data_IF_951606114406
#
_entry.id   IF_951606114406
#
_cell.length_a   1.000
_cell.length_b   1.000
_cell.length_c   1.000
_cell.angle_alpha   90.00
_cell.angle_beta   90.00
_cell.angle_gamma   90.00
#
_symmetry.space_group_name_H-M   'P 1'
#
loop_
_entity.id
_entity.type
_entity.pdbx_description
1 polymer ?
#
# COMPACT_ATOMS: atom_id res chain seq x y z
N UNK A 1 -43.67 -38.30 -8.57
CA UNK A 1 -44.05 -36.50 -8.05
C UNK A 1 -44.95 -36.04 -6.59
N UNK A 2 -46.22 -36.68 -6.92
CA UNK A 2 -47.40 -36.68 -5.62
C UNK A 2 -47.14 -36.80 -4.68
N UNK A 3 -46.70 -38.24 -4.46
CA UNK A 3 -46.47 -38.17 -2.87
C UNK A 3 -44.99 -37.14 -2.02
N UNK A 4 -44.44 -36.84 -3.07
CA UNK A 4 -43.32 -35.63 -2.81
C UNK A 4 -44.00 -34.37 -2.58
N UNK A 5 -44.92 -33.89 -3.40
CA UNK A 5 -45.48 -32.58 -2.98
C UNK A 5 -46.64 -32.48 -1.85
N UNK A 6 -47.47 -33.93 -1.41
CA UNK A 6 -48.00 -34.24 -0.33
C UNK A 6 -47.51 -33.70 0.87
N UNK A 7 -46.15 -34.65 1.06
CA UNK A 7 -45.14 -34.51 1.87
C UNK A 7 -44.61 -32.91 2.33
N UNK A 8 -44.08 -32.28 1.46
CA UNK A 8 -44.24 -31.19 0.97
C UNK A 8 -45.00 -29.83 1.92
N UNK A 9 -46.14 -30.10 1.39
CA UNK A 9 -47.65 -29.43 1.90
C UNK A 9 -48.01 -29.94 3.02
N UNK A 10 -48.10 -30.94 3.84
CA UNK A 10 -47.97 -31.03 4.95
C UNK A 10 -47.22 -31.12 6.06
N UNK A 11 -45.86 -30.66 5.45
CA UNK A 11 -44.93 -30.08 6.71
C UNK A 11 -44.60 -28.78 6.24
N UNK A 12 -45.36 -27.94 4.95
CA UNK A 12 -45.71 -26.42 5.44
C UNK A 12 -46.85 -26.24 6.08
N UNK A 13 -47.72 -26.83 6.14
CA UNK A 13 -49.11 -26.52 6.92
C UNK A 13 -49.01 -26.89 8.46
N UNK A 14 -47.87 -28.27 8.87
CA UNK A 14 -47.24 -28.30 10.45
C UNK A 14 -47.00 -26.81 10.51
N UNK A 15 -45.62 -26.69 9.74
CA UNK A 15 -44.44 -25.58 10.59
C UNK A 15 -45.10 -23.75 10.38
N UNK A 16 -46.83 -23.87 9.63
CA UNK A 16 -47.52 -22.64 9.86
C UNK A 16 -47.99 -22.72 11.02
N UNK A 17 -48.84 -23.79 11.35
CA UNK A 17 -49.53 -23.66 12.59
C UNK A 17 -48.50 -23.59 13.93
N UNK A 18 -47.44 -24.22 13.64
CA UNK A 18 -46.48 -23.86 14.88
C UNK A 18 -45.59 -22.56 15.33
N UNK A 19 -45.47 -21.87 13.40
CA UNK A 19 -45.27 -20.49 13.91
C UNK A 19 -46.38 -19.65 13.79
N UNK A 20 -47.37 -19.95 13.69
CA UNK A 20 -48.56 -18.54 14.04
C UNK A 20 -48.62 -18.43 16.11
N UNK A 21 -48.29 -19.88 16.67
CA UNK A 21 -48.03 -20.08 18.07
C UNK A 21 -47.30 -18.79 18.94
N UNK A 22 -46.90 -18.28 17.80
CA UNK A 22 -45.22 -17.46 18.36
C UNK A 22 -45.70 -15.89 18.19
N UNK A 23 -45.24 -14.96 18.90
CA UNK A 23 -45.08 -13.20 19.01
C UNK A 23 -44.59 -13.42 17.37
N UNK A 24 -45.38 -12.77 16.24
CA UNK A 24 -44.06 -12.15 14.73
C UNK A 24 -43.31 -11.14 15.13
N UNK A 25 -42.91 -10.69 16.22
CA UNK A 25 -42.26 -9.53 16.55
C UNK A 25 -41.08 -10.60 17.05
N UNK A 26 -40.88 -11.26 17.86
CA UNK A 26 -40.08 -12.10 18.54
C UNK A 26 -39.42 -13.62 16.87
N UNK A 27 -40.16 -13.58 16.17
CA UNK A 27 -40.29 -14.51 15.34
C UNK A 27 -38.90 -13.90 14.06
N UNK A 28 -39.56 -12.86 13.74
CA UNK A 28 -38.89 -11.70 12.72
C UNK A 28 -37.49 -11.47 13.36
N UNK A 29 -37.14 -10.85 14.52
CA UNK A 29 -36.33 -10.80 15.25
C UNK A 29 -35.20 -11.87 15.34
N UNK A 30 -35.65 -12.79 16.37
CA UNK A 30 -35.06 -14.48 15.79
C UNK A 30 -34.32 -14.54 14.60
N UNK A 31 -35.40 -14.69 13.30
CA UNK A 31 -35.00 -15.09 11.93
C UNK A 31 -33.72 -13.70 11.79
N UNK A 32 -34.08 -12.79 11.59
CA UNK A 32 -32.86 -11.90 11.59
C UNK A 32 -31.77 -11.99 12.19
N UNK A 33 -31.79 -11.99 13.25
CA UNK A 33 -30.11 -12.16 14.35
C UNK A 33 -29.90 -13.70 14.00
N UNK A 34 -30.45 -14.59 14.01
CA UNK A 34 -29.98 -15.81 13.88
C UNK A 34 -29.48 -16.10 12.36
N UNK A 35 -30.07 -15.92 10.76
CA UNK A 35 -29.29 -15.20 10.05
C UNK A 35 -28.27 -14.00 9.46
N UNK A 36 -28.15 -12.89 10.40
CA UNK A 36 -27.11 -12.10 10.78
C UNK A 36 -26.48 -13.15 11.14
N UNK A 37 -26.07 -13.63 12.48
CA UNK A 37 -25.00 -14.59 13.31
C UNK A 37 -24.40 -15.45 12.20
N UNK A 38 -25.30 -16.36 11.56
CA UNK A 38 -24.99 -17.13 10.60
C UNK A 38 -23.99 -16.35 9.20
N UNK A 39 -24.52 -15.98 8.81
CA UNK A 39 -23.94 -14.89 7.86
C UNK A 39 -21.60 -14.60 8.58
N UNK A 40 -22.47 -13.41 9.57
CA UNK A 40 -20.99 -13.19 10.18
C UNK A 40 -20.44 -14.32 10.96
N UNK A 41 -20.69 -15.45 10.75
CA UNK A 41 -19.96 -16.63 11.18
C UNK A 41 -19.31 -17.28 10.31
N UNK A 42 -20.16 -17.48 9.68
CA UNK A 42 -19.59 -17.67 7.86
C UNK A 42 -18.30 -17.28 7.23
N UNK A 43 -18.85 -15.79 7.37
CA UNK A 43 -17.77 -14.25 6.87
C UNK A 43 -16.40 -14.77 7.94
N UNK A 44 -16.54 -14.76 9.14
CA UNK A 44 -15.50 -14.75 9.97
C UNK A 44 -14.78 -16.37 9.91
N UNK A 45 -15.65 -17.24 9.14
CA UNK A 45 -14.49 -18.11 9.35
C UNK A 45 -14.23 -18.18 7.70
N UNK A 46 -14.39 -17.90 6.79
CA UNK A 46 -13.97 -17.59 5.09
C UNK A 46 -12.81 -16.51 5.05
N UNK A 47 -12.68 -15.18 6.14
CA UNK A 47 -11.85 -14.94 6.52
C UNK A 47 -10.50 -14.85 7.10
N UNK A 48 -9.54 -15.12 6.44
CA UNK A 48 -7.89 -15.64 6.78
C UNK A 48 -7.01 -15.04 8.57
N UNK A 49 -7.72 -14.01 9.00
CA UNK A 49 -7.27 -13.67 9.81
C UNK A 49 -8.57 -14.28 10.95
N UNK A 50 -7.42 -15.49 11.58
CA UNK A 50 -7.90 -16.42 12.07
C UNK A 50 -8.54 -15.75 13.68
N UNK A 51 -9.60 -16.76 14.17
CA UNK A 51 -10.38 -16.27 15.33
C UNK A 51 -9.26 -15.64 15.87
N UNK A 52 -8.12 -16.35 16.69
CA UNK A 52 -7.32 -15.95 17.69
C UNK A 52 -6.57 -14.71 17.50
N UNK A 53 -6.25 -14.36 16.22
CA UNK A 53 -5.65 -12.96 15.65
C UNK A 53 -6.77 -12.20 15.75
N UNK A 54 -8.00 -11.94 15.85
CA UNK A 54 -9.01 -11.72 16.31
C UNK A 54 -9.18 -10.78 17.67
N UNK A 55 -9.58 -12.52 18.14
CA UNK A 55 -9.40 -11.87 19.97
C UNK A 55 -8.18 -11.63 20.43
N UNK A 56 -6.85 -11.55 20.24
CA UNK A 56 -5.67 -10.87 20.31
C UNK A 56 -6.08 -9.30 20.13
N UNK A 57 -6.09 -8.60 18.48
CA UNK A 57 -6.53 -7.47 18.72
C UNK A 57 -7.07 -7.23 19.45
N UNK A 58 -8.62 -7.56 19.61
CA UNK A 58 -9.36 -7.22 20.71
C UNK A 58 -8.92 -6.87 22.04
N UNK A 59 -8.29 -7.85 22.45
CA UNK A 59 -7.87 -7.96 23.80
C UNK A 59 -6.80 -6.90 23.72
N UNK A 60 -5.49 -7.06 22.83
CA UNK A 60 -4.66 -5.79 23.14
C UNK A 60 -5.84 -4.41 23.02
N UNK A 61 -6.61 -3.96 21.52
CA UNK A 61 -7.45 -2.89 22.04
C UNK A 61 -7.99 -2.52 23.80
N UNK A 62 -8.13 -3.40 23.97
CA UNK A 62 -8.58 -3.22 25.56
C UNK A 62 -7.95 -2.93 26.42
N UNK A 63 -6.83 -3.80 26.45
CA UNK A 63 -5.33 -3.78 27.39
C UNK A 63 -5.22 -2.14 26.79
N UNK A 64 -4.59 -1.79 25.50
CA UNK A 64 -4.23 -0.20 25.58
C UNK A 64 -4.73 0.25 26.28
N UNK A 65 -6.41 0.40 26.17
CA UNK A 65 -7.57 1.20 27.61
C UNK A 65 -7.02 1.37 28.71
N UNK A 66 -6.22 0.51 29.08
CA UNK A 66 -5.82 0.37 30.42
C UNK A 66 -5.31 1.61 31.08
N UNK A 67 -5.45 2.58 31.93
CA UNK A 67 -4.69 3.67 32.28
C UNK A 67 -2.73 3.55 32.49
N UNK A 68 -2.38 2.53 32.73
CA UNK A 68 -1.41 2.32 33.12
C UNK A 68 -0.32 1.73 31.75
N UNK A 69 -1.27 0.91 31.04
CA UNK A 69 -1.04 0.59 29.71
C UNK A 69 -0.78 1.46 28.76
N UNK A 70 -1.89 2.57 28.83
CA UNK A 70 -2.02 3.75 27.78
C UNK A 70 -0.54 4.60 28.57
N UNK A 71 -0.64 5.23 29.69
CA UNK A 71 0.51 5.54 30.03
C UNK A 71 2.01 5.27 29.37
N UNK A 72 2.20 3.94 30.23
CA UNK A 72 3.54 3.61 29.26
C UNK A 72 3.60 3.80 27.93
N UNK A 73 2.61 3.32 26.75
CA UNK A 73 3.00 4.00 25.32
C UNK A 73 2.89 5.26 25.13
N UNK A 74 2.31 6.01 25.92
CA UNK A 74 2.40 7.72 25.64
C UNK A 74 3.89 8.11 26.09
N UNK A 75 4.61 7.42 27.18
CA UNK A 75 5.98 7.77 27.73
C UNK A 75 6.60 6.89 26.15
N UNK A 76 6.62 5.93 25.77
CA UNK A 76 7.61 5.55 24.80
C UNK A 76 7.30 6.49 23.23
N UNK A 77 6.22 6.79 23.23
CA UNK A 77 5.91 7.56 22.12
C UNK A 77 6.47 9.33 22.43
N UNK A 78 6.46 9.50 23.54
CA UNK A 78 7.27 11.19 23.81
C UNK A 78 8.46 10.85 23.91
N UNK A 79 9.13 9.82 24.46
CA UNK A 79 10.74 9.90 24.33
C UNK A 79 11.05 9.14 22.90
N UNK A 80 10.55 8.59 21.85
CA UNK A 80 10.45 8.54 20.46
C UNK A 80 10.22 10.38 19.78
N UNK A 81 9.34 11.19 20.07
CA UNK A 81 9.58 12.17 19.68
C UNK A 81 10.49 12.65 19.69
N UNK A 82 10.83 13.12 21.36
CA UNK A 82 12.08 13.56 21.38
C UNK A 82 13.40 13.50 20.62
N UNK A 83 13.66 12.33 20.90
CA UNK A 83 14.80 11.24 19.99
C UNK A 83 14.33 11.82 18.86
N UNK A 84 13.59 12.13 17.89
CA UNK A 84 13.03 12.21 16.70
C UNK A 84 13.70 13.73 16.52
N UNK A 85 13.18 14.86 17.28
CA UNK A 85 13.39 16.35 17.37
C UNK A 85 14.78 16.28 17.41
N UNK A 86 15.06 16.03 18.47
CA UNK A 86 17.04 15.53 18.82
C UNK A 86 17.48 15.47 17.60
N UNK A 87 16.99 14.16 16.81
CA UNK A 87 17.94 13.99 15.21
C UNK A 87 18.09 14.83 14.34
N UNK A 88 16.76 15.31 14.21
CA UNK A 88 16.17 16.37 13.24
C UNK A 88 16.83 17.71 13.14
N UNK A 89 16.87 17.95 14.66
CA UNK A 89 17.74 19.44 14.68
C UNK A 89 19.49 19.35 15.47
N UNK A 90 20.04 18.11 15.07
CA UNK A 90 21.54 17.95 15.39
C UNK A 90 21.96 18.83 14.26
N UNK A 91 21.57 18.95 12.83
CA UNK A 91 22.15 19.77 12.15
C UNK A 91 22.02 21.19 11.98
N UNK A 92 20.80 21.92 12.25
CA UNK A 92 20.15 23.15 12.18
C UNK A 92 20.78 24.27 12.32
N UNK A 93 22.08 24.21 13.18
CA UNK A 93 22.97 25.37 13.84
C UNK A 93 22.41 25.95 14.56
N UNK A 94 22.85 27.52 14.67
CA UNK A 94 22.25 28.87 15.14
C UNK A 94 20.53 29.28 13.80
N UNK A 95 20.75 28.75 12.82
CA UNK A 95 19.18 29.20 12.30
C UNK A 95 17.90 29.29 12.80
N UNK A 96 16.90 30.53 12.78
CA UNK A 96 15.98 29.96 12.90
C UNK A 96 14.97 29.72 12.34
N UNK A 97 13.88 28.87 12.29
CA UNK A 97 13.25 28.67 12.01
C UNK A 97 11.48 29.80 11.48
N UNK A 98 11.69 30.20 10.19
CA UNK A 98 10.57 31.12 9.85
C UNK A 98 8.95 29.94 10.15
N UNK A 99 8.22 30.26 11.42
CA UNK A 99 7.42 29.88 11.78
C UNK A 99 5.86 30.51 11.43
N UNK A 100 6.52 32.15 10.87
CA UNK A 100 5.31 32.68 10.08
C UNK A 100 5.32 33.02 9.08
N UNK A 101 4.49 33.27 8.15
CA UNK A 101 4.50 33.70 7.04
C UNK A 101 5.19 35.84 6.95
N UNK A 102 6.29 36.10 6.86
CA UNK A 102 6.89 37.18 6.84
C UNK A 102 5.44 38.42 6.58
N UNK A 103 5.73 39.63 7.33
CA UNK A 103 4.58 40.79 7.19
C UNK A 103 4.73 41.65 5.76
N UNK A 104 6.00 41.40 5.39
CA UNK A 104 6.73 42.30 4.54
C UNK A 104 7.37 41.43 3.45
N UNK A 105 7.06 41.71 1.94
CA UNK A 105 7.98 40.87 0.73
C UNK A 105 9.34 40.96 0.99
N UNK A 106 9.89 40.02 0.81
CA UNK A 106 11.20 39.36 0.80
C UNK A 106 11.68 39.51 -0.83
N UNK A 107 13.04 40.02 -0.93
CA UNK A 107 13.30 40.69 -2.30
C UNK A 107 13.96 39.33 -2.90
N UNK A 108 13.75 39.02 -3.89
CA UNK A 108 14.52 37.73 -4.76
C UNK A 108 15.93 37.75 -3.96
N UNK A 109 16.82 38.26 -4.09
CA UNK A 109 18.22 38.86 -4.15
C UNK A 109 18.70 38.15 -2.76
N UNK A 110 17.23 38.61 -1.71
CA UNK A 110 17.17 37.54 0.24
C UNK A 110 16.91 36.50 -0.07
N UNK A 111 15.90 36.15 -0.75
CA UNK A 111 15.59 34.52 -1.10
C UNK A 111 16.70 33.89 -1.27
N UNK A 112 17.29 34.03 -2.50
CA UNK A 112 18.78 33.38 -2.95
C UNK A 112 19.20 33.37 -2.13
N UNK A 113 19.54 34.55 -1.27
CA UNK A 113 20.79 34.25 -0.28
C UNK A 113 20.41 33.43 0.88
N UNK A 114 19.29 33.55 1.34
CA UNK A 114 18.25 32.51 2.21
C UNK A 114 18.89 31.43 1.41
N UNK A 115 18.28 31.05 0.59
CA UNK A 115 18.70 29.52 0.00
C UNK A 115 19.87 28.57 0.05
N UNK A 116 20.90 29.96 -0.25
CA UNK A 116 22.60 29.71 0.00
C UNK A 116 22.78 29.13 0.88
N UNK A 117 22.26 30.23 2.19
CA UNK A 117 22.81 30.00 3.49
C UNK A 117 22.19 28.18 3.98
N UNK A 118 20.92 28.03 3.74
CA UNK A 118 20.40 26.38 4.11
C UNK A 118 21.43 25.83 2.91
N UNK A 119 21.45 25.86 1.79
CA UNK A 119 22.66 24.93 1.25
C UNK A 119 23.88 24.60 1.67
N UNK A 120 24.21 25.53 2.96
CA UNK A 120 25.34 25.83 3.46
C UNK A 120 25.45 24.63 4.91
N UNK A 121 23.66 24.43 5.78
CA UNK A 121 23.92 23.69 6.22
C UNK A 121 24.53 21.84 6.39
N UNK A 122 25.06 21.74 7.39
CA UNK A 122 25.81 20.69 7.17
C UNK A 122 25.03 19.57 7.51
N UNK A 123 25.18 18.38 6.57
CA UNK A 123 24.83 17.32 6.30
C UNK A 123 25.30 16.14 6.59
N UNK A 124 24.62 14.58 6.52
CA UNK A 124 25.45 13.10 6.53
C UNK A 124 26.25 13.64 5.27
N UNK A 125 27.63 13.16 4.83
CA UNK A 125 28.62 13.17 3.82
C UNK A 125 28.34 12.34 2.90
N UNK A 126 26.98 12.52 1.82
CA UNK A 126 26.41 11.31 0.97
C UNK A 126 27.56 11.93 0.16
N UNK A 127 28.01 13.00 -0.34
CA UNK A 127 29.18 12.57 -1.10
C UNK A 127 30.66 12.02 -0.85
N UNK A 128 30.70 11.57 0.26
CA UNK A 128 31.83 10.74 0.74
C UNK A 128 31.10 8.87 0.09
N UNK A 129 30.09 9.06 -0.07
CA UNK A 129 29.25 7.33 -0.44
C UNK A 129 28.81 6.38 1.04
N UNK A 130 28.86 7.32 2.23
CA UNK A 130 28.65 7.09 3.72
C UNK A 130 27.35 6.67 3.75
N UNK A 131 26.51 7.36 3.02
CA UNK A 131 24.79 7.13 2.97
C UNK A 131 24.04 6.32 2.07
N UNK A 132 23.60 5.49 2.56
CA UNK A 132 23.11 4.39 1.35
C UNK A 132 21.67 4.64 1.19
N UNK A 133 21.87 4.50 -0.37
CA UNK A 133 20.72 5.24 -0.99
C UNK A 133 20.31 6.82 -0.99
N UNK A 134 19.64 7.62 -0.94
CA UNK A 134 19.49 8.63 -0.73
C UNK A 134 19.67 10.04 -2.12
N UNK A 135 20.87 9.79 -2.25
CA UNK A 135 21.50 10.62 -3.54
C UNK A 135 22.20 9.30 -4.49
N UNK A 136 21.72 9.19 -5.53
CA UNK A 136 22.09 8.40 -6.24
C UNK A 136 23.30 8.26 -7.52
N UNK A 137 23.14 10.17 -7.59
CA UNK A 137 24.09 10.38 -8.82
C UNK A 137 25.09 10.99 -8.30
N UNK A 138 26.18 11.11 -8.81
CA UNK A 138 27.24 12.03 -8.19
C UNK A 138 27.20 13.64 -8.63
N UNK A 139 26.91 14.80 -7.76
CA UNK A 139 26.82 16.09 -7.90
C UNK A 139 27.92 16.93 -8.43
N UNK A 140 29.20 15.92 -8.64
CA UNK A 140 30.10 16.34 -9.37
C UNK A 140 30.37 16.44 -10.96
N UNK A 141 29.41 15.61 -11.28
CA UNK A 141 28.87 15.70 -12.98
C UNK A 141 28.22 17.22 -12.63
N UNK A 142 28.75 18.05 -13.00
CA UNK A 142 28.64 18.90 -13.66
C UNK A 142 27.83 19.27 -15.28
N UNK A 143 27.58 18.31 -15.75
CA UNK A 143 26.88 18.00 -17.16
C UNK A 143 25.49 17.44 -16.95
N UNK A 144 25.44 16.42 -16.19
CA UNK A 144 24.01 16.03 -15.62
C UNK A 144 23.06 17.39 -14.86
N UNK A 145 23.86 18.12 -13.91
CA UNK A 145 23.48 19.35 -13.18
C UNK A 145 22.69 20.53 -14.20
N UNK A 146 23.55 20.62 -15.58
CA UNK A 146 23.70 21.20 -15.98
C UNK A 146 22.03 21.07 -17.26
N UNK A 147 21.99 20.23 -17.21
CA UNK A 147 20.67 19.75 -17.91
C UNK A 147 19.30 19.30 -17.25
N UNK A 148 19.68 19.24 -16.18
CA UNK A 148 18.76 19.36 -15.04
C UNK A 148 17.99 20.87 -14.45
N UNK A 149 18.85 21.93 -14.46
CA UNK A 149 18.81 23.46 -14.24
C UNK A 149 17.83 23.73 -16.01
N UNK A 150 18.64 23.34 -16.80
CA UNK A 150 18.21 23.91 -18.09
C UNK A 150 16.71 23.58 -18.70
N UNK A 151 16.64 21.89 -18.20
CA UNK A 151 15.20 21.78 -17.96
C UNK A 151 14.48 22.31 -17.41
N UNK A 152 14.32 21.83 -15.86
CA UNK A 152 13.70 22.37 -14.92
C UNK A 152 13.54 24.02 -15.11
N UNK A 153 13.79 24.98 -15.91
CA UNK A 153 13.86 25.91 -15.63
C UNK A 153 13.04 26.20 -17.09
N UNK A 154 13.08 25.59 -18.35
CA UNK A 154 12.44 25.80 -19.63
C UNK A 154 10.78 25.16 -19.20
N UNK A 155 10.72 23.86 -18.19
CA UNK A 155 9.37 23.29 -18.06
C UNK A 155 8.70 23.96 -16.55
N UNK A 156 9.13 24.84 -16.02
CA UNK A 156 8.81 25.19 -14.47
C UNK A 156 6.94 25.61 -14.52
N UNK A 157 6.79 26.21 -15.38
CA UNK A 157 5.19 26.41 -15.41
C UNK A 157 4.36 25.22 -16.04
N UNK A 158 4.78 24.62 -16.70
CA UNK A 158 4.27 23.23 -16.86
C UNK A 158 3.28 22.50 -16.15
N UNK A 159 2.59 21.79 -16.62
CA UNK A 159 1.25 21.35 -15.99
C UNK A 159 0.52 20.07 -16.89
N UNK A 160 1.38 18.68 -16.39
CA UNK A 160 0.20 17.33 -17.22
C UNK A 160 -1.16 17.66 -17.46
N UNK A 161 -1.56 18.32 -16.42
CA UNK A 161 -2.84 18.38 -16.16
C UNK A 161 -3.57 18.63 -17.21
N UNK A 162 -3.05 19.71 -18.18
CA UNK A 162 -3.75 20.01 -19.15
C UNK A 162 -2.43 20.18 -21.09
N UNK A 163 -3.03 18.48 -21.28
CA UNK A 163 -1.69 18.00 -22.41
C UNK A 163 -2.10 19.04 -23.17
N UNK A 164 -3.15 19.80 -23.87
CA UNK A 164 -3.25 20.40 -24.90
C UNK A 164 -2.36 21.73 -24.95
N UNK A 165 -2.25 22.22 -23.87
CA UNK A 165 -1.20 23.35 -23.80
C UNK A 165 0.19 23.29 -23.86
N UNK A 166 0.14 21.99 -23.05
CA UNK A 166 1.77 21.61 -22.91
C UNK A 166 2.31 20.31 -23.38
N UNK A 167 1.88 20.26 -25.05
CA UNK A 167 1.82 18.99 -25.42
C UNK A 167 3.33 18.24 -25.87
N UNK A 168 4.75 19.42 -25.04
CA UNK A 168 6.10 19.11 -25.28
C UNK A 168 6.13 17.96 -24.05
N UNK A 169 5.63 18.61 -22.50
CA UNK A 169 5.85 17.78 -21.75
C UNK A 169 4.98 16.09 -22.06
N UNK A 170 3.61 16.56 -22.53
CA UNK A 170 3.10 14.63 -22.76
C UNK A 170 3.77 13.93 -23.80
N UNK A 171 4.43 15.01 -24.87
CA UNK A 171 5.57 13.80 -25.82
C UNK A 171 6.72 13.73 -24.42
N UNK A 172 7.77 13.69 -24.00
CA UNK A 172 8.38 13.73 -23.14
C UNK A 172 7.75 12.55 -22.28
N UNK A 173 6.72 12.92 -21.27
CA UNK A 173 6.16 11.54 -20.82
C UNK A 173 5.88 10.32 -21.48
N UNK A 174 5.11 10.47 -22.70
CA UNK A 174 4.96 9.36 -23.66
C UNK A 174 6.27 8.45 -24.17
N UNK A 175 7.59 9.37 -24.63
CA UNK A 175 8.55 8.97 -24.84
C UNK A 175 9.54 7.86 -23.59
N UNK A 176 9.56 8.51 -22.15
CA UNK A 176 10.13 8.13 -20.99
C UNK A 176 9.46 6.38 -20.86
N UNK A 177 7.79 6.54 -20.83
CA UNK A 177 7.22 5.31 -21.00
C UNK A 177 7.53 4.90 -21.85
N UNK A 178 7.71 4.88 -23.37
CA UNK A 178 7.88 3.89 -24.11
C UNK A 178 9.52 3.34 -23.98
N UNK A 179 10.49 4.48 -23.54
CA UNK A 179 11.80 3.95 -23.57
C UNK A 179 12.27 2.54 -21.86
N UNK A 180 11.54 3.18 -21.19
CA UNK A 180 11.36 2.55 -19.91
C UNK A 180 10.41 0.72 -20.36
N UNK A 181 9.04 0.47 -21.14
CA UNK A 181 8.39 -0.52 -21.70
C UNK A 181 9.64 -0.94 -22.60
N UNK A 182 10.43 -0.51 -23.32
CA UNK A 182 11.25 -1.17 -24.27
C UNK A 182 12.58 -1.58 -23.12
N UNK A 183 13.28 -0.84 -22.78
CA UNK A 183 14.31 -1.34 -21.58
C UNK A 183 13.64 -2.84 -20.59
N UNK A 184 12.57 -2.86 -20.03
CA UNK A 184 12.02 -4.04 -19.62
C UNK A 184 10.89 -5.13 -20.60
N UNK A 185 11.76 -4.96 -22.03
CA UNK A 185 11.32 -5.54 -23.22
C UNK A 185 9.77 -5.88 -23.47
N UNK A 186 8.72 -4.96 -23.15
CA UNK A 186 7.61 -4.71 -23.77
C UNK A 186 7.35 -4.76 -24.60
N UNK A 187 6.31 -5.57 -25.58
CA UNK A 187 5.78 -5.31 -26.82
C UNK A 187 4.78 -3.96 -27.39
N UNK A 188 4.40 -4.43 -28.13
CA UNK A 188 3.54 -2.96 -29.04
C UNK A 188 2.48 -2.71 -27.99
N UNK A 189 2.12 -3.18 -27.49
CA UNK A 189 0.93 -3.41 -26.57
C UNK A 189 1.38 -2.76 -25.10
N UNK A 190 2.34 -3.13 -25.17
CA UNK A 190 3.05 -2.82 -23.70
C UNK A 190 2.70 -1.29 -23.58
N UNK A 191 1.97 -0.88 -22.50
CA UNK A 191 1.44 0.50 -22.24
C UNK A 191 1.96 1.11 -20.57
N UNK A 192 2.18 2.62 -20.37
CA UNK A 192 2.15 2.32 -18.71
C UNK A 192 1.92 3.75 -18.67
N UNK A 193 1.30 4.32 -17.67
CA UNK A 193 1.59 5.61 -16.72
C UNK A 193 2.37 6.04 -16.26
N UNK A 194 2.84 6.90 -15.84
CA UNK A 194 3.78 7.10 -14.58
C UNK A 194 3.11 6.89 -13.16
N UNK A 195 2.72 5.84 -12.95
CA UNK A 195 2.15 5.46 -11.75
C UNK A 195 2.35 3.57 -11.43
N UNK A 196 2.23 3.26 -10.21
CA UNK A 196 3.25 2.16 -9.49
C UNK A 196 1.97 1.44 -8.60
N UNK A 197 2.22 -0.34 -8.90
CA UNK A 197 2.09 -0.83 -7.93
C UNK A 197 2.79 -2.07 -8.02
N UNK A 198 3.39 -2.65 -6.68
CA UNK A 198 4.10 -4.22 -7.04
C UNK A 198 3.87 -4.78 -5.10
N UNK A 199 4.81 -5.72 -4.74
CA UNK A 199 4.48 -6.83 -3.31
C UNK A 199 4.18 -6.64 -2.13
N UNK A 200 4.60 -7.22 -1.64
CA UNK A 200 4.53 -8.19 0.29
C UNK A 200 5.83 -7.22 0.59
N UNK A 201 7.25 -7.88 0.17
CA UNK A 201 8.74 -7.21 -0.15
C UNK A 201 8.59 -5.59 -0.40
N UNK A 202 7.22 -5.38 -0.92
CA UNK A 202 7.91 -4.17 -1.75
C UNK A 202 7.43 -3.23 -0.12
N UNK A 203 7.69 -2.03 -1.23
CA UNK A 203 7.76 -0.65 -0.20
C UNK A 203 6.55 -0.31 0.48
N UNK A 204 6.74 0.30 1.90
CA UNK A 204 5.27 0.47 2.98
C UNK A 204 4.41 1.41 2.01
N UNK A 205 4.40 1.28 0.97
CA UNK A 205 2.90 2.20 -0.09
C UNK A 205 2.22 0.87 -0.18
N UNK A 206 2.25 -0.41 -0.43
CA UNK A 206 1.47 -1.43 -0.21
C UNK A 206 0.55 -1.35 0.96
N UNK A 207 0.81 -1.27 2.12
CA UNK A 207 -0.20 -1.11 3.31
C UNK A 207 -1.07 -0.17 2.85
N UNK A 208 0.10 1.01 2.75
CA UNK A 208 -1.26 2.12 2.68
C UNK A 208 -1.93 2.24 1.48
N UNK A 209 -1.76 1.35 0.03
CA UNK A 209 -2.74 1.06 -0.75
C UNK A 209 -3.61 0.80 -0.27
N UNK A 210 -3.31 -0.67 0.38
CA UNK A 210 -4.55 -1.87 1.13
C UNK A 210 -5.64 -0.92 1.59
N UNK A 211 -5.02 0.07 2.92
CA UNK A 211 -6.01 1.13 3.50
C UNK A 211 -6.29 1.97 2.58
N UNK A 212 -6.19 2.58 1.67
CA UNK A 212 -6.98 3.55 0.87
C UNK A 212 -7.69 2.94 0.10
N UNK A 213 -7.48 1.91 -0.78
CA UNK A 213 -8.31 1.04 -1.54
C UNK A 213 -9.14 0.27 -0.96
N UNK A 214 -9.32 0.15 0.68
CA UNK A 214 -9.45 -1.00 1.26
C UNK A 214 -9.30 -2.45 0.81
N UNK A 215 -8.54 -2.46 -0.07
CA UNK A 215 -7.97 -3.94 -0.74
C UNK A 215 -7.03 -4.66 0.47
N UNK A 216 -7.64 -6.03 0.73
CA UNK A 216 -6.80 -7.05 1.27
C UNK A 216 -5.65 -7.34 0.84
N UNK A 217 -4.75 -6.52 1.68
CA UNK A 217 -3.51 -7.28 1.36
C UNK A 217 -2.96 -8.52 2.41
N UNK A 218 -2.57 -9.80 1.64
CA UNK A 218 -1.84 -11.10 2.56
C UNK A 218 -0.73 -10.78 1.88
N UNK A 219 -0.11 -11.42 3.64
CA UNK A 219 1.70 -11.39 3.63
C UNK A 219 1.93 -12.48 3.37
N UNK A 220 2.69 -13.14 2.64
CA UNK A 220 3.31 -14.33 2.48
C UNK A 220 5.02 -14.39 2.91
N UNK A 221 5.44 -15.04 3.90
CA UNK A 221 6.20 -15.08 4.63
C UNK A 221 7.80 -15.36 3.58
N UNK A 222 9.02 -14.98 3.80
CA UNK A 222 9.91 -15.04 2.47
C UNK A 222 10.78 -16.22 4.06
N UNK A 223 11.16 -17.00 2.65
CA UNK A 223 12.65 -18.00 2.94
C UNK A 223 13.58 -17.69 4.08
N UNK A 224 13.62 -17.91 5.61
CA UNK A 224 15.12 -17.39 5.99
C UNK A 224 16.60 -17.18 5.92
N UNK A 225 16.62 -18.52 4.81
CA UNK A 225 18.12 -18.53 3.92
C UNK A 225 17.94 -17.97 2.57
N UNK A 226 17.56 -17.60 1.77
CA UNK A 226 17.31 -17.28 0.73
C UNK A 226 16.67 -15.62 0.84
N UNK A 227 16.10 -15.15 1.58
CA UNK A 227 14.81 -14.52 1.43
C UNK A 227 14.31 -13.62 0.43
N UNK A 228 13.52 -14.87 -0.40
CA UNK A 228 12.91 -14.78 -1.16
C UNK A 228 11.49 -15.31 -0.78
N UNK A 229 10.39 -15.25 -2.06
CA UNK A 229 8.61 -15.63 -0.98
C UNK A 229 9.38 -17.10 -1.52
N UNK A 230 8.53 -17.47 -0.71
CA UNK A 230 8.27 -19.27 -0.86
C UNK A 230 6.45 -19.13 -1.21
N UNK A 231 7.42 -19.73 -2.68
CA UNK A 231 6.14 -20.28 -3.68
C UNK A 231 5.04 -20.71 -3.28
N UNK A 232 5.54 -22.22 -2.59
CA UNK A 232 4.33 -22.88 -2.20
C UNK A 232 3.71 -21.98 -1.02
N UNK A 233 3.91 -21.56 -0.08
CA UNK A 233 3.09 -20.70 0.68
C UNK A 233 2.05 -19.84 -0.40
N UNK A 234 2.77 -19.05 -1.22
CA UNK A 234 2.55 -17.80 -2.11
C UNK A 234 0.81 -18.80 -2.72
N UNK A 235 1.16 -19.86 -3.12
CA UNK A 235 0.12 -20.73 -3.93
C UNK A 235 -0.73 -21.03 -2.85
N UNK A 236 -0.55 -21.35 -1.79
CA UNK A 236 -1.99 -21.85 -0.37
C UNK A 236 -2.61 -20.41 0.00
N UNK A 237 -2.07 -19.43 -0.71
CA UNK A 237 -3.04 -18.03 -0.01
C UNK A 237 -3.51 -17.64 -1.37
N UNK A 238 -3.40 -17.85 -2.19
CA UNK A 238 -4.03 -17.28 -3.64
C UNK A 238 -5.85 -18.20 -3.09
N UNK A 239 -6.53 -17.21 -3.37
CA UNK A 239 -8.01 -17.32 -3.55
C UNK A 239 -9.08 -16.92 -4.67
N UNK A 240 -10.33 -16.71 -5.02
CA UNK A 240 -11.31 -16.84 -5.72
C UNK A 240 -11.17 -15.14 -5.91
N UNK A 241 -10.78 -14.43 -4.07
CA UNK A 241 -11.13 -12.93 -4.05
C UNK A 241 -9.62 -12.17 -4.56
N UNK A 242 -8.26 -13.12 -5.13
CA UNK A 242 -7.10 -12.56 -5.20
C UNK A 242 -7.28 -12.06 -7.18
N UNK A 243 -6.87 -10.87 -6.73
CA UNK A 243 -6.65 -9.91 -8.14
C UNK A 243 -5.13 -9.61 -8.36
N UNK A 244 -4.20 -10.04 -7.71
CA UNK A 244 -2.82 -9.57 -8.16
C UNK A 244 -2.03 -10.59 -7.47
N UNK A 245 -0.75 -11.18 -8.14
CA UNK A 245 0.56 -11.28 -7.17
C UNK A 245 1.61 -10.86 -7.58
N UNK A 246 2.55 -10.47 -6.78
CA UNK A 246 3.49 -9.61 -6.58
C UNK A 246 5.10 -10.20 -6.71
N UNK A 247 5.90 -9.76 -7.13
CA UNK A 247 7.30 -10.11 -6.55
C UNK A 247 8.44 -8.91 -6.81
N UNK A 248 9.63 -9.09 -6.30
CA UNK A 248 10.15 -7.58 -6.15
C UNK A 248 11.70 -7.96 -6.63
N UNK A 249 12.15 -6.96 -7.45
CA UNK A 249 13.44 -7.46 -8.37
C UNK A 249 14.14 -6.22 -8.13
N UNK A 250 14.95 -5.89 -7.33
CA UNK A 250 14.99 -6.70 -5.98
C UNK A 250 14.80 -5.93 -5.16
N UNK A 251 14.44 -6.11 -3.55
CA UNK A 251 13.42 -6.03 -2.53
C UNK A 251 14.40 -5.15 -1.74
N UNK A 252 14.52 -3.74 -1.30
CA UNK A 252 14.74 -3.00 -0.66
C UNK A 252 15.23 -3.19 0.72
N UNK A 253 14.44 -4.33 1.78
CA UNK A 253 15.43 -4.99 2.92
C UNK A 253 16.65 -5.40 2.91
N UNK A 254 16.60 -6.25 1.59
CA UNK A 254 17.94 -7.20 1.11
C UNK A 254 18.54 -7.20 0.30
N UNK A 255 17.86 -6.54 -0.98
CA UNK A 255 18.87 -6.52 -1.90
C UNK A 255 18.40 -7.79 -2.75
N UNK A 256 17.51 -8.79 -2.28
CA UNK A 256 17.44 -9.93 -3.36
C UNK A 256 16.18 -9.98 -4.09
N UNK A 257 16.36 -10.82 -5.17
CA UNK A 257 15.40 -10.66 -6.36
C UNK A 257 14.97 -11.91 -5.91
N UNK A 258 13.27 -11.61 -6.18
CA UNK A 258 12.23 -12.59 -5.97
C UNK A 258 12.47 -13.58 -7.44
N UNK A 259 11.68 -14.95 -7.63
CA UNK A 259 11.77 -15.71 -8.56
C UNK A 259 10.31 -15.42 -9.51
N UNK A 260 10.90 -14.52 -10.16
CA UNK A 260 9.90 -13.32 -11.11
C UNK A 260 9.48 -14.58 -12.02
N UNK A 261 10.08 -15.43 -12.92
CA UNK A 261 9.52 -16.34 -13.65
C UNK A 261 8.91 -17.21 -13.31
N UNK A 262 8.98 -17.66 -11.80
CA UNK A 262 8.26 -18.96 -11.35
C UNK A 262 6.79 -18.35 -10.63
N UNK A 263 6.71 -16.78 -9.91
CA UNK A 263 5.45 -16.09 -9.70
C UNK A 263 4.59 -15.80 -11.40
N UNK A 264 5.10 -15.15 -12.38
CA UNK A 264 4.86 -15.42 -13.54
C UNK A 264 3.81 -16.62 -13.89
N UNK A 265 5.18 -17.74 -13.74
CA UNK A 265 3.82 -19.07 -14.47
C UNK A 265 3.00 -19.53 -13.31
N UNK A 266 3.00 -19.07 -11.85
CA UNK A 266 2.09 -19.07 -11.21
C UNK A 266 0.68 -18.47 -11.50
N UNK A 267 0.91 -17.33 -11.72
CA UNK A 267 -0.01 -16.26 -12.21
C UNK A 267 -0.82 -16.71 -13.63
N UNK A 268 -0.38 -17.22 -14.76
CA UNK A 268 -0.61 -17.64 -15.66
C UNK A 268 -1.70 -18.58 -15.10
N UNK A 269 -0.99 -20.22 -14.12
CA UNK A 269 -1.55 -21.15 -14.18
C UNK A 269 -3.22 -20.72 -13.32
N UNK A 270 -3.35 -19.72 -12.49
CA UNK A 270 -4.21 -19.59 -11.72
C UNK A 270 -5.21 -18.67 -12.65
N UNK A 271 -4.87 -18.08 -13.48
CA UNK A 271 -5.92 -17.30 -14.38
C UNK A 271 -6.12 -18.31 -15.21
N UNK A 272 -5.81 -19.42 -15.79
CA UNK A 272 -6.68 -20.24 -16.66
C UNK A 272 -7.07 -21.18 -15.44
N UNK A 273 -7.32 -21.51 -14.70
CA UNK A 273 -8.44 -22.26 -13.74
C UNK A 273 -9.45 -21.44 -13.73
N UNK A 274 -9.16 -19.96 -13.12
CA UNK A 274 -10.35 -19.72 -12.97
C UNK A 274 -11.61 -18.60 -14.12
N UNK A 275 -11.08 -18.93 -15.52
CA UNK A 275 -11.84 -18.44 -16.54
C UNK A 275 -12.70 -19.28 -16.50
N UNK A 276 -14.19 -19.06 -16.65
CA UNK A 276 -15.66 -19.56 -16.73
C UNK A 276 -15.09 -20.20 -18.56
N UNK A 277 -15.60 -21.68 -18.32
CA UNK A 277 -15.43 -22.24 -19.35
C UNK A 277 -16.64 -21.51 -20.63
N UNK A 278 -16.10 -20.69 -21.31
CA UNK A 278 -16.81 -20.54 -22.63
C UNK A 278 -17.45 -21.64 -23.29
N UNK A 279 -18.47 -21.69 -23.12
CA UNK A 279 -19.64 -22.43 -23.66
C UNK A 279 -20.57 -21.55 -23.87
#
# INVERSE_FOLDING_TARGET
>A
MELATDVVLHLHDRTVKLLQQVNPLLLTSATVVSTYSFVYLWNLHRDDIGIRRRLLRRFFSIVKCVPWVKRKINEEISNIEESLHKTIHEHDGEYQFLTELPTEAIQADQLIKLVQDYSGLEGPRYLEGKVSGAVFNDEKDMEEMRVYEEVFKKFAWSNPLWPKLFPGVRKMEAEVIRMCCTLMHGDEESCGTAAWVIPTSAHAAFTKAAEVFRIRAVRVPVDPHTFQVDLKKMKSAITRRTCMLVGSAPNFPFGTMDDIVAIGKLGLAVSKSHRPTSS
#
